data_IF_325375328088
#
_entry.id   IF_325375328088
#
_cell.length_a   1.000
_cell.length_b   1.000
_cell.length_c   1.000
_cell.angle_alpha   90.00
_cell.angle_beta   90.00
_cell.angle_gamma   90.00
#
_symmetry.space_group_name_H-M   'P 1'
#
loop_
_entity.id
_entity.type
_entity.pdbx_description
1 polymer ?
#
# COMPACT_ATOMS: atom_id res chain seq x y z
N UNK A 1 24.22 -13.45 16.01
CA UNK A 1 22.83 -14.53 16.82
C UNK A 1 21.69 -13.41 16.50
N UNK A 2 20.74 -13.27 14.93
CA UNK A 2 20.27 -12.60 14.52
C UNK A 2 18.90 -13.21 15.46
N UNK A 3 18.11 -12.94 16.33
CA UNK A 3 17.00 -13.69 17.03
C UNK A 3 15.61 -12.57 15.96
N UNK A 4 15.14 -13.66 15.03
CA UNK A 4 14.01 -13.32 14.23
C UNK A 4 12.76 -13.35 15.59
N UNK A 5 12.91 -12.71 16.25
CA UNK A 5 11.66 -12.58 16.94
C UNK A 5 10.22 -12.30 16.27
N UNK A 6 9.48 -13.34 16.16
CA UNK A 6 8.41 -13.65 15.63
C UNK A 6 7.36 -12.77 16.38
N UNK A 7 6.86 -11.73 16.06
CA UNK A 7 5.46 -10.85 17.12
C UNK A 7 4.27 -11.96 17.68
N UNK A 8 5.06 -12.90 18.42
CA UNK A 8 4.04 -13.97 19.37
C UNK A 8 3.31 -12.51 20.37
N UNK A 9 2.17 -13.37 21.35
CA UNK A 9 1.65 -12.36 22.16
C UNK A 9 2.51 -11.69 23.16
N UNK A 10 3.68 -12.75 23.60
CA UNK A 10 4.26 -12.66 24.49
C UNK A 10 5.87 -11.81 24.16
N UNK A 11 6.45 -11.66 23.07
CA UNK A 11 6.89 -10.64 22.88
C UNK A 11 6.25 -8.79 22.59
N UNK A 12 4.69 -9.15 21.99
CA UNK A 12 4.53 -7.78 22.03
C UNK A 12 4.08 -7.06 23.75
N UNK A 13 3.58 -8.11 24.77
CA UNK A 13 4.01 -7.86 26.18
C UNK A 13 5.18 -7.19 26.35
N UNK A 14 6.07 -8.05 26.29
CA UNK A 14 7.67 -7.26 26.87
C UNK A 14 7.75 -5.92 26.33
N UNK A 15 7.67 -5.54 24.97
CA UNK A 15 7.69 -4.17 24.35
C UNK A 15 6.87 -3.09 24.67
N UNK A 16 5.04 -3.36 25.32
CA UNK A 16 4.36 -2.77 25.76
C UNK A 16 5.25 -2.44 27.05
N UNK A 17 5.65 -3.09 27.80
CA UNK A 17 6.35 -3.09 29.36
C UNK A 17 7.55 -2.53 29.42
N UNK A 18 8.12 -2.55 28.41
CA UNK A 18 8.91 -1.71 28.18
C UNK A 18 8.98 -0.18 27.32
N UNK A 19 7.72 0.19 27.84
CA UNK A 19 7.07 1.25 27.16
C UNK A 19 7.76 1.98 25.48
N UNK A 20 8.36 1.20 24.91
CA UNK A 20 8.70 1.45 23.77
C UNK A 20 8.36 1.00 22.52
N UNK A 21 6.90 0.73 22.60
CA UNK A 21 5.95 0.19 21.70
C UNK A 21 5.73 1.80 20.53
N UNK A 22 6.18 1.83 19.42
CA UNK A 22 5.52 2.91 18.83
C UNK A 22 5.33 2.14 17.52
N UNK A 23 4.42 2.50 16.42
CA UNK A 23 3.78 1.96 14.98
C UNK A 23 4.97 1.88 14.27
N UNK A 24 6.10 2.92 14.24
CA UNK A 24 7.31 2.97 13.35
C UNK A 24 7.78 1.06 13.81
N UNK A 25 7.53 1.53 14.91
CA UNK A 25 8.83 0.35 15.56
C UNK A 25 8.11 -1.08 15.28
N UNK A 26 6.65 -0.92 15.43
CA UNK A 26 6.06 -2.40 14.75
C UNK A 26 6.12 -2.71 13.82
N UNK A 27 5.78 -1.58 12.34
CA UNK A 27 5.83 -1.92 10.87
C UNK A 27 7.41 -2.75 10.94
N UNK A 28 8.54 -1.82 11.11
CA UNK A 28 10.09 -2.37 11.49
C UNK A 28 10.01 -3.95 11.82
N UNK A 29 9.32 -4.00 12.66
CA UNK A 29 9.41 -5.27 13.44
C UNK A 29 8.54 -6.61 12.96
N UNK A 30 7.48 -5.84 12.13
CA UNK A 30 6.78 -6.59 10.77
C UNK A 30 7.41 -6.99 9.67
N UNK A 31 8.14 -5.96 9.36
CA UNK A 31 8.84 -6.20 8.34
C UNK A 31 10.21 -7.34 8.58
N UNK A 32 10.98 -7.11 9.61
CA UNK A 32 11.91 -7.79 10.14
C UNK A 32 11.11 -9.59 10.10
N UNK A 33 10.03 -9.43 10.60
CA UNK A 33 9.28 -10.97 11.01
C UNK A 33 8.59 -11.79 9.52
N UNK A 34 8.15 -11.15 8.60
CA UNK A 34 7.95 -11.68 7.48
C UNK A 34 9.36 -11.94 6.54
N UNK A 35 10.45 -11.54 6.72
CA UNK A 35 11.69 -11.15 5.90
C UNK A 35 11.43 -10.18 4.84
N UNK A 36 10.21 -8.92 4.66
CA UNK A 36 9.93 -8.49 3.46
C UNK A 36 11.21 -7.58 3.18
N UNK A 37 11.47 -7.59 1.68
CA UNK A 37 12.51 -6.57 1.45
C UNK A 37 11.95 -5.13 1.58
N UNK A 38 12.67 -3.87 2.42
CA UNK A 38 12.81 -2.96 2.51
C UNK A 38 12.36 -1.92 1.26
N UNK A 39 12.83 -2.23 0.36
CA UNK A 39 12.92 -1.86 -0.87
C UNK A 39 12.10 -1.83 -2.07
N UNK A 40 11.09 -3.53 -1.92
CA UNK A 40 10.23 -3.77 -2.42
C UNK A 40 9.16 -4.95 -1.51
N UNK A 41 8.13 -3.70 -0.87
CA UNK A 41 7.61 -4.25 0.34
C UNK A 41 6.17 -5.08 -0.48
N UNK A 42 5.68 -6.23 -0.09
CA UNK A 42 4.76 -6.38 -0.38
C UNK A 42 3.79 -5.99 0.26
N UNK A 43 2.53 -4.50 -0.06
CA UNK A 43 1.56 -3.94 0.92
C UNK A 43 0.57 -4.98 1.75
N UNK A 44 0.23 -5.92 0.91
CA UNK A 44 -0.75 -6.97 1.22
C UNK A 44 -0.40 -7.65 2.36
N UNK A 45 0.33 -8.16 2.42
CA UNK A 45 1.21 -8.81 3.50
C UNK A 45 1.24 -7.80 4.97
N UNK A 46 2.07 -7.11 4.27
CA UNK A 46 2.29 -5.65 5.80
C UNK A 46 1.13 -4.93 6.23
N UNK A 47 0.05 -4.84 5.27
CA UNK A 47 -1.34 -4.14 6.10
C UNK A 47 -2.10 -5.17 6.81
N UNK A 48 -1.82 -6.49 5.90
CA UNK A 48 -3.06 -7.53 6.86
C UNK A 48 -2.38 -7.55 8.34
N UNK A 49 -0.86 -7.88 8.42
CA UNK A 49 -0.45 -8.50 9.34
C UNK A 49 -0.23 -6.98 10.67
N UNK A 50 0.11 -6.24 10.23
CA UNK A 50 0.04 -4.45 11.07
C UNK A 50 -1.90 -4.48 11.38
N UNK A 51 -2.68 -4.74 10.93
CA UNK A 51 -4.10 -4.66 11.68
C UNK A 51 -4.42 -6.04 12.63
N UNK A 52 -3.58 -7.63 12.17
CA UNK A 52 -3.83 -8.47 13.01
C UNK A 52 -2.92 -8.39 14.52
N UNK A 53 -1.66 -7.96 14.16
CA UNK A 53 -0.86 -7.06 15.68
C UNK A 53 -1.90 -5.85 16.49
N UNK A 54 -2.55 -4.74 15.51
CA UNK A 54 -3.19 -4.00 16.18
C UNK A 54 -4.69 -4.68 16.85
N UNK A 55 -5.32 -5.43 16.41
CA UNK A 55 -6.25 -6.00 16.83
C UNK A 55 -6.13 -7.64 18.11
N UNK A 56 -4.83 -7.66 18.18
CA UNK A 56 -4.34 -8.13 19.67
C UNK A 56 -4.05 -7.23 20.70
N UNK A 57 -3.17 -6.04 19.95
CA UNK A 57 -2.75 -4.70 21.17
C UNK A 57 -4.20 -4.31 21.82
N UNK A 58 -5.37 -4.34 20.84
CA UNK A 58 -6.77 -4.29 21.55
C UNK A 58 -7.21 -5.41 22.66
N UNK A 59 -7.03 -6.79 22.28
CA UNK A 59 -7.15 -7.59 22.87
C UNK A 59 -6.98 -7.57 24.55
N UNK A 60 -5.45 -7.01 24.68
CA UNK A 60 -4.50 -6.87 26.07
C UNK A 60 -4.90 -5.97 26.78
N UNK A 61 -5.84 -5.26 26.57
CA UNK A 61 -6.06 -3.59 26.84
C UNK A 61 -5.39 -2.50 26.86
N UNK A 62 -4.35 -2.64 25.69
CA UNK A 62 -3.43 -1.71 25.43
C UNK A 62 -4.15 -0.36 25.18
N UNK A 63 -3.94 0.29 25.37
CA UNK A 63 -4.35 2.30 24.69
C UNK A 63 -3.69 2.28 23.66
N UNK A 64 -4.18 1.98 22.17
CA UNK A 64 -3.38 2.33 21.47
C UNK A 64 -3.85 3.82 21.02
N UNK A 65 -2.77 4.64 20.68
CA UNK A 65 -2.94 5.82 20.44
C UNK A 65 -2.97 5.90 18.88
N UNK A 66 -3.57 7.22 18.79
CA UNK A 66 -4.38 7.66 17.48
C UNK A 66 -3.14 7.13 16.00
N UNK A 67 -2.23 7.71 16.46
CA UNK A 67 -0.74 7.43 15.57
C UNK A 67 -1.05 5.70 15.25
N UNK A 68 -1.45 4.99 15.65
CA UNK A 68 -1.08 3.89 15.12
C UNK A 68 -2.56 3.33 14.06
N UNK A 69 -3.70 3.96 14.66
CA UNK A 69 -4.80 3.99 13.88
C UNK A 69 -4.55 4.67 12.63
N UNK A 70 -3.90 5.75 12.42
CA UNK A 70 -3.46 6.61 11.26
C UNK A 70 -2.46 6.01 10.01
N UNK A 71 -1.52 5.34 10.72
CA UNK A 71 -1.06 4.48 9.84
C UNK A 71 -1.61 3.35 9.76
N UNK A 72 -3.09 2.51 10.18
CA UNK A 72 -3.55 1.89 9.76
C UNK A 72 -4.43 2.11 8.50
N UNK A 73 -5.25 3.37 8.46
CA UNK A 73 -5.80 3.71 7.98
C UNK A 73 -4.67 4.25 6.71
N UNK A 74 -3.80 4.62 6.58
CA UNK A 74 -2.66 4.89 5.64
C UNK A 74 -2.37 3.45 4.84
N UNK A 75 -1.99 2.46 5.49
CA UNK A 75 -1.78 1.28 4.66
C UNK A 75 -3.00 0.67 4.15
N UNK A 76 -4.35 0.70 4.73
CA UNK A 76 -5.59 -0.02 4.04
C UNK A 76 -5.60 1.54 2.85
N UNK A 77 -5.89 1.87 2.79
CA UNK A 77 -5.55 3.58 1.71
C UNK A 77 -4.52 2.61 0.97
N UNK A 78 -3.30 3.09 0.65
CA UNK A 78 -2.67 2.09 -0.35
C UNK A 78 -2.65 1.23 -0.75
N UNK A 79 -3.56 -0.31 -0.04
CA UNK A 79 -3.85 -0.86 -0.31
C UNK A 79 -4.64 -1.15 -1.20
N UNK A 80 -6.00 -0.22 -1.33
CA UNK A 80 -7.34 0.01 -1.75
C UNK A 80 -6.34 0.10 -3.30
N UNK A 81 -5.58 1.25 -3.50
CA UNK A 81 -5.13 2.12 -4.23
C UNK A 81 -4.53 1.30 -5.32
N UNK A 82 -3.57 0.20 -4.73
CA UNK A 82 -2.85 -0.71 -5.48
C UNK A 82 -4.28 -1.48 -6.23
N UNK A 83 -5.06 -2.09 -5.17
CA UNK A 83 -6.02 -3.38 -6.40
C UNK A 83 -6.96 -2.37 -6.91
N UNK A 84 -6.95 -1.26 -7.09
CA UNK A 84 -8.19 -0.36 -7.74
C UNK A 84 -6.40 -0.12 -9.01
N UNK A 85 -5.40 -0.07 -8.97
CA UNK A 85 -4.47 -0.19 -10.27
C UNK A 85 -4.91 -1.26 -10.94
N UNK A 86 -4.50 -2.67 -10.66
CA UNK A 86 -4.25 -3.79 -10.79
C UNK A 86 -5.41 -4.10 -11.68
N UNK A 87 -7.30 -3.44 -11.27
CA UNK A 87 -8.13 -3.74 -12.22
C UNK A 87 -8.50 -3.26 -13.44
N UNK A 88 -7.64 -1.52 -13.35
CA UNK A 88 -7.30 -0.44 -14.42
C UNK A 88 -6.15 -1.24 -15.60
N UNK A 89 -5.27 -2.44 -15.48
CA UNK A 89 -4.07 -2.47 -16.43
C UNK A 89 -5.21 -3.71 -16.98
N UNK A 90 -6.56 -4.09 -16.73
CA UNK A 90 -7.20 -5.25 -16.71
C UNK A 90 -7.70 -4.89 -17.79
N UNK A 91 -8.40 -3.66 -18.84
CA UNK A 91 -9.10 -3.42 -19.89
C UNK A 91 -8.35 -3.36 -20.96
N UNK A 92 -7.90 -4.00 -21.80
CA UNK A 92 -7.81 -4.07 -23.32
C UNK A 92 -8.68 -3.13 -23.78
N UNK A 93 -7.83 -2.07 -24.35
CA UNK A 93 -8.91 -0.79 -25.00
C UNK A 93 -9.22 -1.47 -25.82
N UNK A 94 -10.78 -1.72 -25.91
CA UNK A 94 -11.85 -2.40 -27.24
C UNK A 94 -11.61 -1.14 -28.17
N UNK A 95 -10.62 -0.85 -28.71
CA UNK A 95 -10.73 0.03 -29.75
C UNK A 95 -11.61 -0.93 -31.24
N UNK A 96 -12.77 -0.29 -30.77
CA UNK A 96 -14.12 -0.52 -31.97
C UNK A 96 -13.11 -0.63 -33.62
N UNK A 97 -13.30 -1.48 -34.59
CA UNK A 97 -12.36 -1.15 -35.85
C UNK A 97 -12.57 0.25 -36.71
N UNK A 98 -13.52 1.01 -36.46
CA UNK A 98 -13.68 1.97 -36.66
C UNK A 98 -12.73 3.35 -37.14
N UNK A 99 -11.55 3.22 -35.97
CA UNK A 99 -11.42 4.45 -35.50
C UNK A 99 -10.57 5.18 -36.94
N UNK A 100 -10.17 4.56 -37.91
CA UNK A 100 -9.49 4.72 -39.02
C UNK A 100 -10.43 6.07 -39.65
N UNK A 101 -11.45 6.09 -39.61
CA UNK A 101 -12.30 6.95 -40.49
C UNK A 101 -12.08 8.12 -39.27
N UNK A 102 -12.16 8.51 -37.82
CA UNK A 102 -12.85 9.18 -36.79
C UNK A 102 -11.15 10.06 -36.82
N UNK A 103 -10.24 9.18 -37.22
CA UNK A 103 -8.82 9.91 -36.80
C UNK A 103 -8.04 10.81 -38.53
N UNK A 104 -8.67 10.32 -39.47
CA UNK A 104 -9.10 10.59 -40.52
C UNK A 104 -9.74 12.15 -40.37
N UNK A 105 -10.96 12.05 -39.65
CA UNK A 105 -12.12 13.43 -40.02
C UNK A 105 -11.45 14.09 -39.12
N UNK A 106 -10.29 13.70 -37.58
CA UNK A 106 -10.00 14.77 -36.54
C UNK A 106 -8.69 15.13 -37.53
N UNK A 107 -7.91 14.82 -37.88
CA UNK A 107 -6.50 14.75 -39.14
C UNK A 107 -7.22 16.47 -40.41
N UNK A 108 -8.90 16.01 -41.05
CA UNK A 108 -9.09 16.67 -41.84
C UNK A 108 -9.40 18.19 -41.03
N UNK A 109 -10.14 17.89 -40.21
CA UNK A 109 -10.93 19.12 -39.08
C UNK A 109 -10.33 19.90 -38.56
N UNK A 110 -9.20 19.64 -37.87
CA UNK A 110 -8.05 20.12 -36.72
C UNK A 110 -6.33 20.30 -37.92
N UNK A 111 -6.10 21.11 -38.86
CA UNK A 111 -5.13 21.56 -39.47
C UNK A 111 -4.06 21.42 -38.60
N UNK A 112 -3.06 20.72 -38.57
CA UNK A 112 -1.60 20.79 -37.62
C UNK A 112 -1.35 21.42 -36.81
N UNK A 113 -1.44 21.90 -35.45
CA UNK A 113 -0.70 22.73 -34.60
C UNK A 113 0.27 21.61 -34.09
N UNK A 114 1.67 22.34 -34.61
CA UNK A 114 2.90 21.35 -34.12
C UNK A 114 2.91 21.86 -32.93
N UNK A 115 3.54 20.13 -32.32
CA UNK A 115 3.90 20.25 -30.61
C UNK A 115 4.77 21.26 -30.11
N UNK A 116 5.44 21.99 -31.16
CA UNK A 116 6.59 23.15 -31.38
C UNK A 116 6.20 24.55 -30.92
N UNK A 117 4.98 24.27 -30.93
CA UNK A 117 3.94 25.91 -30.78
C UNK A 117 3.47 26.13 -29.26
N UNK A 118 3.70 25.24 -28.71
CA UNK A 118 3.22 25.07 -27.28
C UNK A 118 3.97 25.43 -25.97
N UNK A 119 5.41 26.11 -26.50
CA UNK A 119 6.25 26.71 -25.47
C UNK A 119 7.03 27.50 -26.24
#
# INVERSE_FOLDING_TARGET
MDVVVSLDEKSLYELILSDDLTYERLIINIIKEQKLDPWDIDLEKLANRYLEVLKTLKKINFRVSGKFLVAAAILLRMKSDALTKQESEQEPISVSPLDRETLKMIKQKFGFIPYDQIF
#
